data_IF_634220025496
#
_entry.id   IF_634220025496
#
_cell.length_a   1.000
_cell.length_b   1.000
_cell.length_c   1.000
_cell.angle_alpha   90.00
_cell.angle_beta   90.00
_cell.angle_gamma   90.00
#
_symmetry.space_group_name_H-M   'P 1'
#
loop_
_entity.id
_entity.type
_entity.pdbx_description
1 polymer ?
#
# COMPACT_ATOMS: atom_id res chain seq x y z
N UNK A 1 -17.41 17.08 0.24
CA UNK A 1 -16.59 17.19 -1.18
C UNK A 1 -15.31 16.82 -1.06
N UNK A 2 -15.05 15.89 -2.25
CA UNK A 2 -13.76 14.75 -2.12
C UNK A 2 -13.11 15.48 -2.95
N UNK A 3 -11.63 14.66 -2.46
CA UNK A 3 -10.56 15.56 -2.82
C UNK A 3 -9.61 14.27 -3.67
N UNK A 4 -9.10 14.19 -4.86
CA UNK A 4 -7.95 13.19 -5.20
C UNK A 4 -6.80 13.93 -4.59
N UNK A 5 -6.01 13.16 -3.90
CA UNK A 5 -4.55 13.37 -3.68
C UNK A 5 -3.65 12.40 -4.22
N UNK A 6 -2.04 12.19 -3.57
CA UNK A 6 -1.17 11.32 -3.65
C UNK A 6 -0.68 11.43 -2.47
N UNK A 7 -0.59 10.53 -1.94
CA UNK A 7 0.19 9.22 -0.85
C UNK A 7 1.39 8.65 -1.02
N UNK A 8 2.14 8.23 -0.17
CA UNK A 8 3.49 8.16 -0.44
C UNK A 8 2.75 6.88 0.56
N UNK A 9 3.30 5.79 0.57
CA UNK A 9 3.12 5.04 1.72
C UNK A 9 3.70 3.54 1.58
N UNK A 10 4.27 3.13 2.58
CA UNK A 10 4.92 1.58 3.17
C UNK A 10 3.88 0.32 2.98
N UNK A 11 4.23 -0.68 2.37
CA UNK A 11 3.24 -1.87 2.23
C UNK A 11 4.15 -3.39 2.52
N UNK A 12 3.54 -3.90 3.48
CA UNK A 12 4.21 -4.83 3.89
C UNK A 12 3.19 -6.27 3.16
N UNK A 13 4.42 -6.68 2.12
CA UNK A 13 3.78 -8.35 1.35
C UNK A 13 4.29 -9.49 2.42
N UNK A 14 3.50 -9.91 2.68
CA UNK A 14 4.00 -11.59 3.40
C UNK A 14 4.93 -12.39 2.18
N UNK A 15 5.30 -13.10 2.95
CA UNK A 15 5.99 -14.12 1.88
C UNK A 15 5.24 -15.54 1.37
N UNK A 16 4.41 -15.44 1.64
CA UNK A 16 3.06 -16.09 0.97
C UNK A 16 2.66 -15.53 0.07
N UNK A 17 2.46 -14.82 -0.34
CA UNK A 17 1.52 -13.47 -1.32
C UNK A 17 2.91 -13.16 -2.76
N UNK A 18 4.05 -13.70 -2.24
CA UNK A 18 5.40 -13.41 -3.20
C UNK A 18 4.97 -14.12 -4.62
N UNK A 19 4.88 -15.04 -4.59
CA UNK A 19 4.15 -15.52 -5.61
C UNK A 19 3.64 -15.36 -6.49
N UNK A 20 2.18 -14.04 -6.29
CA UNK A 20 1.39 -13.71 -7.14
C UNK A 20 1.81 -12.52 -7.74
N UNK A 21 1.32 -12.21 -8.68
CA UNK A 21 1.17 -10.92 -9.10
C UNK A 21 1.46 -9.41 -8.57
N UNK A 22 2.95 -9.03 -7.76
CA UNK A 22 3.34 -8.00 -7.46
C UNK A 22 2.17 -6.94 -7.24
N UNK A 23 1.77 -6.26 -8.43
CA UNK A 23 1.09 -4.94 -8.66
C UNK A 23 -0.68 -4.92 -8.02
N UNK A 24 -1.09 -5.87 -8.63
CA UNK A 24 -2.88 -6.36 -7.93
C UNK A 24 -2.50 -6.27 -6.43
N UNK A 25 -1.42 -7.61 -6.23
CA UNK A 25 -1.22 -7.73 -4.60
C UNK A 25 -1.33 -6.12 -3.62
N UNK A 26 -0.02 -5.89 -3.90
CA UNK A 26 0.37 -4.15 -3.51
C UNK A 26 -0.96 -3.42 -3.71
N UNK A 27 -1.81 -3.06 -4.38
CA UNK A 27 -3.12 -2.60 -4.43
C UNK A 27 -3.97 -2.54 -3.73
N UNK A 28 -4.20 -4.31 -3.55
CA UNK A 28 -5.58 -5.05 -2.33
C UNK A 28 -5.05 -4.96 -1.12
N UNK A 29 -3.51 -4.53 -1.12
CA UNK A 29 -3.53 -4.75 0.36
C UNK A 29 -2.86 -2.94 0.79
N UNK A 30 -2.96 -1.99 -0.51
CA UNK A 30 -3.47 -0.85 0.24
C UNK A 30 -4.74 -0.23 0.30
N UNK A 31 -5.72 -1.06 -0.58
CA UNK A 31 -7.39 -0.76 -0.18
C UNK A 31 -7.65 -1.58 0.93
N UNK A 32 -7.27 -2.80 1.60
CA UNK A 32 -7.58 -3.08 2.90
C UNK A 32 -6.67 -2.23 3.95
N UNK A 33 -5.52 -1.42 3.87
CA UNK A 33 -4.87 -0.94 4.33
C UNK A 33 -5.40 0.38 5.43
N UNK A 34 -6.07 1.08 3.86
CA UNK A 34 -6.15 2.43 3.84
C UNK A 34 -7.32 3.06 3.79
N UNK A 35 -8.70 2.27 3.14
CA UNK A 35 -9.93 2.38 3.02
C UNK A 35 -10.82 2.58 3.83
N UNK A 36 -10.95 3.51 4.41
CA UNK A 36 -11.96 3.41 5.83
C UNK A 36 -11.18 4.10 7.20
N UNK A 37 -9.80 4.53 6.32
CA UNK A 37 -9.23 5.02 7.39
C UNK A 37 -9.31 6.37 7.72
N UNK A 38 -9.49 7.17 8.78
CA UNK A 38 -9.43 8.77 8.95
C UNK A 38 -8.16 9.22 9.58
N UNK A 39 -7.55 9.85 8.73
CA UNK A 39 -6.55 11.13 8.93
C UNK A 39 -6.51 12.41 9.34
N UNK A 40 -5.65 12.86 10.32
CA UNK A 40 -6.34 14.00 10.94
C UNK A 40 -6.31 15.39 9.74
N UNK A 41 -5.58 15.08 8.34
CA UNK A 41 -4.87 16.34 7.70
C UNK A 41 -5.39 15.65 6.39
N UNK A 42 -6.11 14.72 6.06
CA UNK A 42 -6.32 14.63 5.06
C UNK A 42 -7.82 13.78 5.16
N UNK A 43 -8.03 13.96 5.72
CA UNK A 43 -9.36 13.20 6.14
C UNK A 43 -9.59 12.35 6.05
N UNK A 44 -11.27 11.08 6.15
CA UNK A 44 -11.34 9.86 5.49
C UNK A 44 -11.23 9.26 3.92
N UNK A 45 -9.68 8.08 3.92
CA UNK A 45 -10.11 7.08 2.40
C UNK A 45 -10.88 6.89 2.39
N UNK A 46 -11.34 7.47 0.83
CA UNK A 46 -12.80 6.24 0.67
C UNK A 46 -12.55 5.51 -0.83
N UNK A 47 -11.04 5.64 -1.32
CA UNK A 47 -10.82 4.46 -2.47
C UNK A 47 -9.38 4.60 -2.80
N UNK A 48 -8.85 3.72 -3.20
CA UNK A 48 -7.49 3.61 -3.73
C UNK A 48 -8.01 3.65 -5.48
N UNK A 49 -7.12 4.76 -6.20
CA UNK A 49 -7.87 4.30 -7.13
C UNK A 49 -6.66 3.61 -8.18
N UNK A 50 -5.17 4.06 -7.92
CA UNK A 50 -4.09 3.60 -8.86
C UNK A 50 -3.09 3.67 -8.13
N UNK A 51 -2.02 2.81 -8.15
CA UNK A 51 -0.79 2.75 -7.67
C UNK A 51 0.64 3.39 -9.09
N UNK A 52 1.05 4.64 -8.77
CA UNK A 52 1.76 5.30 -10.02
C UNK A 52 3.18 4.53 -9.89
N UNK A 53 3.67 4.77 -8.62
CA UNK A 53 4.96 4.42 -8.44
C UNK A 53 5.71 3.36 -7.60
N UNK A 54 6.22 2.80 -7.87
CA UNK A 54 6.53 1.38 -6.70
C UNK A 54 8.23 1.19 -7.12
N UNK A 55 8.76 1.45 -5.81
CA UNK A 55 10.18 1.19 -5.36
C UNK A 55 10.51 -0.15 -5.52
N UNK A 56 11.88 -0.49 -5.16
CA UNK A 56 12.57 -1.49 -4.53
C UNK A 56 12.07 -2.21 -3.22
N UNK A 57 11.57 -3.61 -3.40
CA UNK A 57 11.28 -4.06 -2.01
C UNK A 57 12.84 -4.03 -1.48
N UNK A 58 12.29 -3.71 -0.37
CA UNK A 58 13.46 -3.88 1.22
C UNK A 58 12.87 -5.33 2.47
N UNK A 59 13.73 -5.89 2.29
CA UNK A 59 13.41 -7.03 3.46
C UNK A 59 14.28 -6.60 4.79
N UNK A 60 13.26 -7.00 5.79
CA UNK A 60 14.02 -6.46 7.32
C UNK A 60 14.39 -7.50 7.64
N UNK A 61 15.13 -8.12 8.57
CA UNK A 61 15.85 -8.58 8.59
C UNK A 61 15.14 -9.27 10.03
N UNK A 62 14.46 -10.43 9.91
CA UNK A 62 13.92 -11.13 11.52
C UNK A 62 12.27 -10.53 10.87
N UNK A 63 12.23 -10.20 9.75
CA UNK A 63 10.55 -10.48 8.76
C UNK A 63 10.62 -11.24 8.09
N UNK A 64 10.00 -11.92 7.96
CA UNK A 64 10.26 -12.70 6.42
C UNK A 64 8.79 -12.08 5.70
N UNK A 65 8.39 -10.54 5.96
CA UNK A 65 7.68 -9.60 4.72
C UNK A 65 8.89 -9.12 4.02
N UNK A 66 8.29 -8.71 3.30
CA UNK A 66 9.15 -7.51 1.66
C UNK A 66 8.45 -6.03 1.66
N UNK A 67 9.02 -5.26 2.00
CA UNK A 67 8.16 -3.59 2.04
C UNK A 67 8.53 -3.19 0.77
N UNK A 68 7.34 -2.60 0.15
CA UNK A 68 7.25 -1.74 -0.59
C UNK A 68 6.88 -0.40 -0.32
N UNK A 69 7.12 1.01 -0.81
CA UNK A 69 7.05 2.08 -0.72
C UNK A 69 6.67 2.47 -2.52
N UNK A 70 5.21 2.90 -2.19
CA UNK A 70 4.48 3.07 -3.50
C UNK A 70 3.90 4.61 -3.27
#
# INVERSE_FOLDING_TARGET
MYTKIRAIDVVRVPPERLGDELRPTVKEMLQDNLEGRMDKKIGMVIAILDVVDMKEGRIIIGDGGVYYET
#
